data_IF_900122515646
#
_entry.id   IF_900122515646
#
_cell.length_a   1.000
_cell.length_b   1.000
_cell.length_c   1.000
_cell.angle_alpha   90.00
_cell.angle_beta   90.00
_cell.angle_gamma   90.00
#
_symmetry.space_group_name_H-M   'P 1'
#
loop_
_entity.id
_entity.type
_entity.pdbx_description
1 polymer ?
#
# COMPACT_ATOMS: atom_id res chain seq x y z
N UNK A 1 4.96 -7.37 31.12
CA UNK A 1 5.86 -7.89 29.92
C UNK A 1 5.72 -7.86 28.58
N UNK A 2 5.80 -7.41 27.68
CA UNK A 2 5.82 -7.43 26.52
C UNK A 2 6.76 -8.76 25.68
N UNK A 3 5.46 -9.36 25.34
CA UNK A 3 5.95 -10.72 24.80
C UNK A 3 7.07 -10.60 22.88
N UNK A 4 8.37 -10.81 23.46
CA UNK A 4 8.84 -10.55 22.23
C UNK A 4 8.41 -11.45 20.91
N UNK A 5 7.45 -12.37 21.34
CA UNK A 5 7.44 -13.58 20.08
C UNK A 5 6.48 -12.79 18.93
N UNK A 6 5.28 -12.04 19.79
CA UNK A 6 4.19 -11.40 19.09
C UNK A 6 4.78 -10.76 17.81
N UNK A 7 5.71 -9.64 18.31
CA UNK A 7 6.96 -8.70 17.45
C UNK A 7 7.22 -9.37 16.55
N UNK A 8 7.84 -10.54 16.62
CA UNK A 8 8.14 -10.80 15.18
C UNK A 8 7.78 -11.89 14.10
N UNK A 9 6.31 -11.94 14.60
CA UNK A 9 5.41 -12.28 13.62
C UNK A 9 4.14 -10.92 13.20
N UNK A 10 4.75 -10.56 13.81
CA UNK A 10 3.74 -8.90 13.36
C UNK A 10 4.46 -8.23 12.17
N UNK A 11 6.17 -8.20 12.49
CA UNK A 11 6.93 -8.48 11.39
C UNK A 11 6.99 -8.96 9.84
N UNK A 12 7.04 -10.09 10.75
CA UNK A 12 6.97 -11.69 9.60
C UNK A 12 5.30 -11.25 8.54
N UNK A 13 4.12 -10.78 8.85
CA UNK A 13 3.22 -11.07 8.40
C UNK A 13 3.23 -9.09 7.96
N UNK A 14 4.14 -8.11 8.63
CA UNK A 14 4.16 -6.72 7.40
C UNK A 14 5.27 -7.04 6.54
N UNK A 15 6.13 -7.91 6.75
CA UNK A 15 6.92 -8.23 5.35
C UNK A 15 6.49 -9.23 4.61
N UNK A 16 5.92 -9.68 5.00
CA UNK A 16 5.02 -10.62 3.61
C UNK A 16 3.44 -9.64 3.04
N UNK A 17 2.38 -9.06 3.84
CA UNK A 17 1.81 -7.78 3.34
C UNK A 17 2.67 -6.92 2.47
N UNK A 18 3.50 -6.35 2.54
CA UNK A 18 4.57 -5.45 2.33
C UNK A 18 5.01 -6.13 1.06
N UNK A 19 4.99 -7.18 0.64
CA UNK A 19 6.04 -7.68 -1.02
C UNK A 19 4.61 -8.83 -1.67
N UNK A 20 3.32 -8.88 -0.93
CA UNK A 20 2.31 -9.39 -1.60
C UNK A 20 1.40 -7.98 -2.24
N UNK A 21 1.02 -7.05 -1.54
CA UNK A 21 0.28 -5.80 -2.29
C UNK A 21 0.59 -5.37 -3.72
N UNK A 22 2.57 -5.26 -3.83
CA UNK A 22 3.10 -4.44 -4.60
C UNK A 22 3.60 -5.90 -5.84
N UNK A 23 3.13 -6.75 -5.81
CA UNK A 23 3.51 -7.88 -6.88
C UNK A 23 2.25 -8.72 -7.29
N UNK A 24 0.85 -8.06 -7.19
CA UNK A 24 -0.30 -8.89 -7.19
C UNK A 24 -0.04 -9.61 -8.35
N UNK A 25 -0.18 -10.90 -7.93
CA UNK A 25 -0.42 -11.94 -9.09
C UNK A 25 -1.51 -11.39 -10.50
N UNK A 26 -0.88 -11.62 -11.70
CA UNK A 26 -1.75 -11.03 -12.70
C UNK A 26 -3.24 -11.20 -12.72
N UNK A 27 -3.10 -12.72 -12.06
CA UNK A 27 -4.62 -13.51 -11.91
C UNK A 27 -5.26 -12.75 -11.15
N UNK A 28 -4.87 -12.07 -10.13
CA UNK A 28 -5.81 -11.30 -9.19
C UNK A 28 -6.02 -10.32 -9.63
N UNK A 29 -5.33 -9.24 -10.45
CA UNK A 29 -5.53 -8.04 -10.64
C UNK A 29 -6.89 -8.39 -12.20
N UNK A 30 -6.47 -9.28 -13.12
CA UNK A 30 -7.75 -9.88 -14.01
C UNK A 30 -9.08 -9.97 -13.06
N UNK A 31 -8.85 -10.92 -12.14
CA UNK A 31 -9.95 -10.75 -11.43
C UNK A 31 -11.09 -9.92 -10.82
N UNK A 32 -10.28 -8.58 -10.44
CA UNK A 32 -10.80 -7.35 -9.52
C UNK A 32 -11.05 -6.57 -11.07
N UNK A 33 -10.70 -6.49 -12.21
CA UNK A 33 -10.80 -6.22 -13.73
C UNK A 33 -12.25 -6.36 -13.88
N UNK A 34 -12.43 -7.92 -14.07
CA UNK A 34 -13.86 -8.96 -14.32
C UNK A 34 -15.14 -8.23 -13.19
N UNK A 35 -14.33 -8.39 -11.83
CA UNK A 35 -15.46 -7.75 -10.80
C UNK A 35 -16.61 -6.62 -10.93
N UNK A 36 -14.92 -5.30 -11.40
CA UNK A 36 -15.05 -4.07 -11.40
C UNK A 36 -16.31 -3.87 -12.45
N UNK A 37 -15.59 -4.29 -13.87
CA UNK A 37 -16.52 -4.50 -14.83
C UNK A 37 -18.21 -4.71 -15.01
N UNK A 38 -18.34 -5.74 -14.22
CA UNK A 38 -19.53 -6.42 -13.92
C UNK A 38 -20.40 -5.14 -12.75
N UNK A 39 -19.68 -4.90 -12.16
CA UNK A 39 -20.01 -4.28 -11.05
C UNK A 39 -20.76 -2.77 -11.86
N UNK A 40 -19.50 -1.98 -12.64
CA UNK A 40 -20.25 -0.66 -13.23
C UNK A 40 -21.47 -1.19 -14.49
N UNK A 41 -21.42 -2.47 -15.05
CA UNK A 41 -22.94 -2.54 -15.35
C UNK A 41 -23.85 -3.17 -14.91
N UNK A 42 -24.10 -3.56 -13.50
CA UNK A 42 -25.01 -3.77 -12.77
C UNK A 42 -25.28 -2.56 -12.42
N UNK A 43 -24.54 -1.32 -11.73
CA UNK A 43 -25.29 0.32 -11.46
C UNK A 43 -25.61 0.58 -12.36
N UNK A 44 -25.04 0.72 -14.16
CA UNK A 44 -25.76 1.49 -15.31
C UNK A 44 -27.22 0.45 -15.68
N UNK A 45 -27.14 -0.43 -15.29
CA UNK A 45 -28.52 -1.52 -15.47
C UNK A 45 -29.92 -1.01 -14.33
N UNK A 46 -28.93 -1.26 -13.22
CA UNK A 46 -30.21 -0.56 -12.25
C UNK A 46 -30.45 0.66 -12.23
N UNK A 47 -29.81 1.70 -12.72
CA UNK A 47 -30.47 2.98 -13.14
C UNK A 47 -31.13 3.20 -13.95
N UNK A 48 -31.02 2.78 -15.09
CA UNK A 48 -31.36 2.21 -16.36
C UNK A 48 -33.07 1.63 -15.91
N UNK A 49 -33.04 1.03 -15.43
CA UNK A 49 -34.07 0.05 -15.01
C UNK A 49 -35.13 1.14 -14.08
N UNK A 50 -34.57 2.11 -13.04
CA UNK A 50 -35.09 2.90 -12.29
C UNK A 50 -35.94 3.82 -13.41
N UNK A 51 -35.24 4.49 -13.99
CA UNK A 51 -35.65 5.57 -15.55
C UNK A 51 -36.97 4.55 -16.51
N UNK A 52 -36.53 3.69 -16.78
CA UNK A 52 -37.63 2.63 -17.55
C UNK A 52 -39.13 2.38 -16.36
N UNK A 53 -38.86 2.67 -15.15
CA UNK A 53 -40.01 2.20 -14.50
C UNK A 53 -40.40 3.13 -14.15
N UNK A 54 -40.20 4.60 -13.80
CA UNK A 54 -40.50 6.04 -14.02
C UNK A 54 -41.31 6.27 -15.19
N UNK A 55 -40.96 6.14 -16.53
CA UNK A 55 -41.62 5.77 -17.73
C UNK A 55 -42.75 5.46 -17.51
N UNK A 56 -42.52 4.05 -16.94
CA UNK A 56 -43.85 2.86 -17.40
C UNK A 56 -44.86 3.46 -16.23
N UNK A 57 -45.03 3.79 -15.33
CA UNK A 57 -45.47 4.46 -13.97
C UNK A 57 -46.32 5.76 -14.90
N UNK A 58 -45.58 6.26 -15.43
CA UNK A 58 -46.27 7.64 -16.15
C UNK A 58 -47.08 6.99 -17.24
N UNK A 59 -47.09 6.08 -18.23
CA UNK A 59 -47.35 5.70 -19.12
C UNK A 59 -48.87 4.33 -18.14
N UNK A 60 -48.80 4.06 -17.45
CA UNK A 60 -50.03 3.41 -16.36
C UNK A 60 -50.51 4.50 -15.70
N UNK A 61 -50.53 5.57 -15.50
CA UNK A 61 -51.29 6.85 -15.04
C UNK A 61 -51.64 7.53 -15.70
N UNK A 62 -51.38 7.73 -17.62
CA UNK A 62 -52.03 8.03 -18.47
C UNK A 62 -53.11 7.29 -19.02
N UNK A 63 -53.31 6.10 -19.06
CA UNK A 63 -54.12 5.18 -19.17
C UNK A 63 -55.18 5.01 -18.37
N UNK A 64 -55.20 5.34 -17.09
CA UNK A 64 -56.35 5.61 -15.85
C UNK A 64 -56.59 7.20 -15.92
N UNK A 65 -55.91 7.82 -16.27
CA UNK A 65 -56.49 9.26 -16.65
C UNK A 65 -57.39 9.26 -17.99
N UNK A 66 -56.82 8.72 -19.07
CA UNK A 66 -57.90 8.43 -20.37
C UNK A 66 -58.68 7.71 -20.29
N UNK A 67 -59.04 6.36 -19.29
CA UNK A 67 -60.20 5.83 -18.86
C UNK A 67 -61.08 7.06 -18.06
N UNK A 68 -60.58 7.23 -17.00
CA UNK A 68 -61.73 8.23 -16.07
C UNK A 68 -62.18 9.82 -16.79
N UNK A 69 -61.31 10.24 -18.52
CA UNK A 69 -61.86 11.42 -19.16
C UNK A 69 -63.00 10.61 -19.87
N UNK A 70 -62.82 9.45 -20.29
CA UNK A 70 -64.05 8.73 -21.06
C UNK A 70 -65.04 8.33 -19.90
N UNK A 71 -65.22 8.09 -19.06
CA UNK A 71 -66.15 7.68 -18.16
C UNK A 71 -67.05 9.24 -17.65
N UNK A 72 -65.81 10.12 -17.55
CA UNK A 72 -67.10 11.50 -17.22
C UNK A 72 -67.25 11.89 -18.40
N UNK A 73 -67.20 11.88 -19.26
CA UNK A 73 -67.57 11.97 -20.35
C UNK A 73 -69.00 11.16 -20.63
N UNK A 74 -68.59 10.17 -20.86
CA UNK A 74 -70.10 9.18 -21.17
C UNK A 74 -70.94 10.02 -19.78
N UNK A 75 -70.65 9.77 -18.47
CA UNK A 75 -71.58 10.28 -17.27
C UNK A 75 -72.06 12.20 -17.89
N UNK A 76 -71.76 13.09 -18.31
CA UNK A 76 -71.83 14.04 -18.75
C UNK A 76 -73.02 13.73 -20.10
N UNK A 77 -72.49 13.26 -20.94
CA UNK A 77 -73.40 13.11 -21.82
C UNK A 77 -75.03 12.94 -21.35
N UNK A 78 -74.91 11.57 -20.64
CA UNK A 78 -75.96 10.92 -19.77
C UNK A 78 -76.65 12.39 -19.09
N UNK A 79 -76.04 12.82 -18.44
CA UNK A 79 -76.75 13.73 -17.45
C UNK A 79 -77.99 14.92 -18.20
N UNK A 80 -77.12 15.48 -19.46
CA UNK A 80 -77.69 16.56 -20.41
C UNK A 80 -78.92 15.32 -21.34
N UNK A 81 -78.89 14.27 -21.61
CA UNK A 81 -79.92 13.54 -22.03
C UNK A 81 -81.00 13.41 -21.16
N UNK A 82 -80.65 13.54 -19.44
CA UNK A 82 -81.73 13.32 -18.57
C UNK A 82 -82.43 15.25 -18.11
N UNK A 83 -81.82 16.25 -18.98
CA UNK A 83 -82.08 17.46 -18.18
C UNK A 83 -81.69 17.97 -16.89
N UNK A 84 -80.55 17.17 -16.29
CA UNK A 84 -79.90 17.70 -15.32
C UNK A 84 -78.58 18.02 -15.21
N UNK A 85 -78.83 19.65 -15.50
CA UNK A 85 -77.77 20.44 -15.85
C UNK A 85 -76.99 20.66 -15.05
N UNK A 86 -77.58 20.78 -13.40
CA UNK A 86 -76.53 20.63 -12.22
C UNK A 86 -75.81 19.79 -12.45
N UNK A 87 -76.16 18.56 -12.58
CA UNK A 87 -74.92 17.49 -12.18
C UNK A 87 -74.20 17.60 -13.66
N UNK A 88 -74.70 17.69 -15.04
CA UNK A 88 -73.53 17.63 -16.06
C UNK A 88 -72.63 19.02 -15.72
N UNK A 89 -72.54 20.13 -14.91
CA UNK A 89 -72.04 21.42 -14.50
C UNK A 89 -70.61 20.77 -13.87
N UNK A 90 -71.67 20.22 -12.89
CA UNK A 90 -70.16 19.31 -11.75
C UNK A 90 -69.30 18.19 -12.18
N UNK A 91 -69.74 17.35 -12.80
CA UNK A 91 -69.35 17.00 -13.99
C UNK A 91 -68.26 17.11 -14.93
N UNK A 92 -68.83 17.91 -15.67
CA UNK A 92 -67.64 19.00 -16.73
C UNK A 92 -66.53 19.50 -15.87
N UNK A 93 -66.40 19.82 -14.66
CA UNK A 93 -65.79 20.61 -13.88
C UNK A 93 -64.35 19.66 -13.70
N UNK A 94 -65.08 18.56 -13.15
CA UNK A 94 -64.57 16.90 -12.84
C UNK A 94 -63.59 16.48 -14.28
N UNK A 95 -64.23 17.15 -15.28
CA UNK A 95 -63.49 16.63 -16.57
C UNK A 95 -62.25 17.07 -16.77
N UNK A 96 -62.21 18.81 -16.94
CA UNK A 96 -61.53 19.80 -17.16
C UNK A 96 -60.23 19.50 -16.24
N UNK A 97 -60.37 19.15 -14.64
CA UNK A 97 -59.33 18.84 -14.10
C UNK A 97 -59.00 17.41 -14.63
N UNK A 98 -59.17 16.11 -15.27
CA UNK A 98 -59.13 15.31 -15.52
C UNK A 98 -58.01 15.63 -16.75
N UNK A 99 -58.67 16.42 -17.81
CA UNK A 99 -57.62 17.03 -18.75
C UNK A 99 -56.73 17.44 -18.54
N UNK A 100 -56.51 18.28 -17.66
CA UNK A 100 -55.22 19.36 -17.09
C UNK A 100 -54.23 18.35 -16.90
N UNK A 101 -54.48 17.31 -16.04
CA UNK A 101 -53.58 16.27 -14.94
C UNK A 101 -53.06 15.28 -16.54
N UNK A 102 -54.45 14.91 -17.32
CA UNK A 102 -53.65 14.03 -18.42
C UNK A 102 -52.69 14.95 -19.12
N UNK A 103 -52.91 16.28 -19.54
CA UNK A 103 -51.83 16.86 -20.48
C UNK A 103 -51.00 17.14 -19.70
N UNK A 104 -50.97 17.65 -18.64
CA UNK A 104 -49.32 17.30 -17.44
C UNK A 104 -49.04 16.01 -17.58
N UNK A 105 -49.48 15.15 -17.68
CA UNK A 105 -49.02 13.49 -17.34
C UNK A 105 -48.37 13.27 -18.86
N UNK A 106 -48.78 13.32 -19.89
CA UNK A 106 -48.23 13.38 -21.25
C UNK A 106 -47.10 13.99 -21.12
N UNK A 107 -46.65 15.42 -21.07
CA UNK A 107 -45.34 16.20 -20.81
C UNK A 107 -44.42 15.36 -20.05
N UNK A 108 -45.07 15.21 -18.74
CA UNK A 108 -43.71 14.59 -18.24
C UNK A 108 -43.80 12.72 -18.94
N UNK A 109 -44.70 11.95 -19.42
CA UNK A 109 -44.31 10.61 -19.86
C UNK A 109 -43.43 10.91 -21.31
N UNK A 110 -43.42 12.22 -21.51
CA UNK A 110 -42.87 12.35 -23.28
C UNK A 110 -41.22 12.92 -22.68
N UNK A 111 -41.24 13.09 -21.85
CA UNK A 111 -39.65 13.68 -20.71
C UNK A 111 -39.03 12.11 -20.24
N UNK A 112 -40.16 11.16 -19.95
CA UNK A 112 -39.44 10.47 -19.56
C UNK A 112 -39.10 9.26 -20.49
N UNK A 113 -40.10 9.48 -21.92
CA UNK A 113 -39.48 8.50 -22.46
C UNK A 113 -38.30 8.67 -23.49
N UNK A 114 -37.99 10.00 -23.31
CA UNK A 114 -36.54 10.25 -24.05
C UNK A 114 -35.36 10.01 -23.07
N UNK A 115 -35.50 10.05 -21.61
CA UNK A 115 -35.00 9.61 -20.53
C UNK A 115 -34.24 8.03 -20.74
N UNK A 116 -35.75 6.92 -20.75
CA UNK A 116 -35.78 5.87 -20.58
C UNK A 116 -34.70 5.91 -22.06
N UNK A 117 -35.19 5.94 -23.13
CA UNK A 117 -33.86 5.81 -24.42
C UNK A 117 -32.43 5.69 -24.36
N UNK A 118 -32.38 6.71 -23.93
CA UNK A 118 -31.32 7.15 -23.67
C UNK A 118 -30.31 6.02 -22.54
N UNK A 119 -31.16 5.93 -21.48
CA UNK A 119 -30.70 4.75 -20.43
C UNK A 119 -30.67 3.37 -20.96
N UNK A 120 -31.62 2.75 -21.88
CA UNK A 120 -31.30 1.93 -22.70
C UNK A 120 -30.14 2.00 -23.76
N UNK A 121 -29.89 2.59 -24.21
CA UNK A 121 -28.80 3.10 -25.02
C UNK A 121 -27.27 2.34 -24.19
N UNK A 122 -27.52 3.23 -22.82
CA UNK A 122 -25.71 3.47 -22.48
C UNK A 122 -26.32 1.78 -21.71
N UNK A 123 -27.38 1.23 -21.11
CA UNK A 123 -27.13 -0.11 -20.57
C UNK A 123 -26.84 -0.56 -22.30
N UNK A 124 -27.18 -0.80 -23.04
CA UNK A 124 -26.67 -1.72 -24.58
C UNK A 124 -25.14 -1.27 -24.40
N UNK A 125 -24.53 -0.46 -24.33
CA UNK A 125 -23.16 0.06 -24.48
C UNK A 125 -22.52 -0.48 -23.41
N UNK A 126 -23.27 -0.60 -21.90
CA UNK A 126 -22.09 -1.05 -21.31
C UNK A 126 -22.24 -2.49 -21.46
N UNK A 127 -23.11 -2.96 -21.91
CA UNK A 127 -23.04 -4.73 -21.94
C UNK A 127 -22.25 -5.07 -22.85
N UNK A 128 -22.13 -4.16 -24.68
CA UNK A 128 -21.07 -4.22 -25.33
C UNK A 128 -19.20 -4.17 -24.59
N UNK A 129 -19.40 -3.40 -23.89
CA UNK A 129 -18.18 -3.05 -22.79
C UNK A 129 -18.04 -4.12 -22.49
N UNK A 130 -18.63 -4.40 -21.61
CA UNK A 130 -18.40 -5.86 -20.72
C UNK A 130 -17.95 -7.50 -21.35
N UNK A 131 -19.02 -7.17 -22.88
CA UNK A 131 -18.20 -8.69 -23.48
C UNK A 131 -17.03 -8.26 -23.90
N UNK A 132 -16.42 -7.39 -24.38
CA UNK A 132 -15.34 -7.14 -25.01
C UNK A 132 -14.22 -7.21 -23.95
N UNK A 133 -14.21 -6.50 -22.73
CA UNK A 133 -13.89 -6.45 -21.45
C UNK A 133 -13.50 -8.00 -21.27
N UNK A 134 -14.52 -9.11 -20.80
CA UNK A 134 -14.56 -10.02 -20.78
C UNK A 134 -13.49 -11.22 -21.85
N UNK A 135 -13.54 -10.73 -23.38
CA UNK A 135 -12.79 -11.45 -24.16
C UNK A 135 -11.27 -11.27 -24.08
N UNK A 136 -11.17 -9.70 -23.47
CA UNK A 136 -9.86 -9.14 -23.28
C UNK A 136 -9.13 -10.48 -22.58
N UNK A 137 -10.07 -10.54 -21.22
CA UNK A 137 -9.58 -10.56 -20.21
C UNK A 137 -9.22 -12.73 -20.13
N UNK A 138 -10.38 -13.07 -21.04
CA UNK A 138 -9.95 -14.11 -21.45
C UNK A 138 -8.77 -14.83 -22.54
N UNK A 139 -8.12 -13.60 -22.90
CA UNK A 139 -7.27 -13.79 -24.24
C UNK A 139 -6.01 -13.95 -22.60
N UNK A 140 -6.10 -12.83 -22.04
CA UNK A 140 -4.89 -12.47 -20.56
C UNK A 140 -4.64 -13.47 -19.92
N UNK A 141 -5.77 -14.39 -19.79
CA UNK A 141 -5.87 -15.85 -18.80
C UNK A 141 -4.85 -16.59 -19.34
N UNK A 142 -5.25 -16.98 -20.51
CA UNK A 142 -4.60 -17.82 -21.31
C UNK A 142 -3.20 -17.56 -21.38
N UNK A 143 -2.95 -15.87 -21.78
CA UNK A 143 -1.25 -15.79 -21.85
C UNK A 143 -0.79 -16.52 -20.82
N UNK A 144 -1.33 -16.00 -19.39
CA UNK A 144 -0.66 -16.04 -18.12
C UNK A 144 -0.83 -17.71 -17.99
N UNK A 145 -1.42 -18.22 -18.00
CA UNK A 145 -1.41 -19.79 -17.93
C UNK A 145 -0.32 -20.97 -18.85
N UNK A 146 -0.24 -20.12 -20.26
CA UNK A 146 1.01 -19.92 -21.08
C UNK A 146 2.21 -20.14 -20.25
N UNK A 147 2.12 -18.91 -19.75
CA UNK A 147 3.49 -18.35 -18.92
C UNK A 147 3.85 -19.02 -17.46
N UNK A 148 2.80 -19.24 -16.96
CA UNK A 148 3.12 -20.14 -15.65
C UNK A 148 3.57 -22.15 -16.32
N UNK A 149 2.98 -21.86 -17.39
CA UNK A 149 3.56 -23.39 -17.59
C UNK A 149 5.06 -23.54 -18.07
N UNK A 150 5.31 -22.39 -18.37
CA UNK A 150 6.55 -22.67 -18.93
C UNK A 150 7.67 -22.48 -17.75
N UNK A 151 7.25 -21.14 -17.07
CA UNK A 151 7.86 -21.14 -16.04
C UNK A 151 8.07 -22.06 -14.69
N UNK A 152 6.93 -23.18 -14.97
CA UNK A 152 6.97 -24.19 -13.59
C UNK A 152 7.62 -25.40 -14.39
N UNK A 153 7.94 -25.68 -15.93
CA UNK A 153 8.44 -26.43 -16.13
C UNK A 153 9.77 -25.97 -16.40
N UNK A 154 10.40 -25.11 -16.52
CA UNK A 154 11.91 -24.20 -15.80
C UNK A 154 12.17 -24.58 -14.97
N UNK A 155 11.33 -24.25 -13.87
CA UNK A 155 12.00 -24.92 -12.42
C UNK A 155 11.99 -26.09 -11.87
N UNK A 156 11.20 -27.16 -13.00
CA UNK A 156 11.04 -28.48 -12.84
C UNK A 156 12.64 -28.92 -13.42
N UNK A 157 12.79 -27.94 -14.67
CA UNK A 157 14.50 -28.74 -15.45
C UNK A 157 15.23 -28.13 -14.31
N UNK A 158 15.13 -27.05 -13.77
CA UNK A 158 16.12 -26.61 -12.19
C UNK A 158 16.51 -27.56 -11.58
N UNK A 159 15.10 -27.75 -11.17
CA UNK A 159 15.28 -28.27 -10.02
C UNK A 159 15.89 -29.64 -10.44
N UNK A 160 16.08 -30.37 -11.79
CA UNK A 160 16.16 -31.24 -11.93
C UNK A 160 17.61 -31.88 -12.34
N UNK A 161 17.68 -30.72 -12.39
CA UNK A 161 19.91 -30.18 -12.86
C UNK A 161 20.19 -29.98 -11.72
N UNK A 162 19.82 -29.42 -10.34
CA UNK A 162 20.23 -29.61 -9.27
C UNK A 162 20.45 -30.61 -8.64
N UNK A 163 19.86 -31.88 -8.93
CA UNK A 163 19.63 -32.62 -8.65
C UNK A 163 20.91 -33.87 -9.94
N UNK A 164 20.46 -33.41 -10.76
CA UNK A 164 21.57 -34.28 -11.68
C UNK A 164 23.01 -34.52 -12.09
N UNK A 165 23.28 -32.79 -11.82
CA UNK A 165 24.73 -32.40 -11.64
C UNK A 165 24.98 -33.18 -10.51
N UNK A 166 25.75 -33.99 -10.77
CA UNK A 166 26.62 -34.61 -9.29
C UNK A 166 28.08 -34.25 -9.52
N UNK A 167 27.80 -32.37 -9.00
CA UNK A 167 29.10 -31.63 -8.88
C UNK A 167 29.40 -31.40 -7.31
N UNK A 168 28.22 -31.72 -6.64
CA UNK A 168 27.92 -31.58 -5.53
C UNK A 168 28.54 -32.51 -4.39
N UNK A 169 29.77 -33.91 -4.41
CA UNK A 169 30.87 -34.36 -3.98
C UNK A 169 32.07 -33.12 -3.95
N UNK A 170 32.25 -32.72 -2.39
CA UNK A 170 33.18 -32.08 -2.47
C UNK A 170 34.69 -32.25 -2.48
N UNK A 171 35.30 -31.62 -3.98
CA UNK A 171 36.30 -32.04 -4.35
C UNK A 171 37.47 -31.80 -3.35
N UNK A 172 38.50 -33.05 -3.20
CA UNK A 172 39.65 -32.75 -2.17
C UNK A 172 39.88 -31.10 -2.75
N UNK A 173 39.96 -30.54 -4.05
CA UNK A 173 40.51 -29.16 -4.00
C UNK A 173 39.75 -28.25 -3.24
N UNK A 174 38.04 -28.51 -3.96
CA UNK A 174 36.93 -27.84 -3.10
C UNK A 174 37.41 -27.61 -1.38
N UNK A 175 37.51 -28.44 -1.05
CA UNK A 175 38.15 -28.43 0.63
C UNK A 175 39.72 -27.98 0.99
N UNK A 176 40.14 -27.79 -0.44
CA UNK A 176 42.01 -27.39 0.08
C UNK A 176 41.68 -25.55 -0.13
N UNK A 177 41.12 -25.32 -0.98
CA UNK A 177 41.15 -24.00 -1.20
C UNK A 177 40.11 -23.42 0.24
N UNK A 178 39.39 -23.89 0.54
CA UNK A 178 38.55 -23.50 1.83
C UNK A 178 39.44 -23.40 2.86
N UNK A 179 40.34 -24.03 3.30
CA UNK A 179 41.09 -24.95 3.97
C UNK A 179 42.45 -23.06 3.92
N UNK A 180 42.95 -22.82 2.89
CA UNK A 180 43.85 -21.77 2.36
C UNK A 180 43.38 -20.53 2.84
N UNK A 181 41.71 -20.35 1.91
CA UNK A 181 41.17 -19.17 2.58
C UNK A 181 40.53 -19.02 4.34
N UNK A 182 40.87 -19.81 5.32
CA UNK A 182 40.29 -19.37 6.82
C UNK A 182 42.14 -19.68 6.75
N UNK A 183 43.03 -20.17 6.77
CA UNK A 183 44.65 -20.12 6.79
C UNK A 183 44.76 -18.58 6.61
N UNK A 184 44.37 -17.83 5.68
CA UNK A 184 44.72 -16.71 5.00
C UNK A 184 44.17 -15.16 5.51
N UNK A 185 42.82 -15.86 6.14
CA UNK A 185 41.67 -15.09 7.00
C UNK A 185 42.85 -15.09 8.39
N UNK A 186 42.97 -15.75 9.19
CA UNK A 186 43.37 -16.07 10.09
C UNK A 186 44.88 -15.14 10.35
N UNK A 187 45.58 -15.68 9.42
CA UNK A 187 46.85 -14.36 9.47
C UNK A 187 46.40 -13.04 9.45
N UNK A 188 46.45 -13.23 8.65
CA UNK A 188 45.56 -11.69 8.10
C UNK A 188 44.64 -10.91 9.31
N UNK A 189 44.12 -11.64 10.32
CA UNK A 189 43.82 -11.33 11.39
C UNK A 189 44.69 -11.42 12.55
N UNK A 190 45.78 -11.82 12.37
CA UNK A 190 46.59 -11.90 13.43
C UNK A 190 47.92 -10.24 13.32
N UNK A 191 48.17 -10.39 11.68
CA UNK A 191 48.64 -8.99 11.25
C UNK A 191 48.08 -7.73 11.75
N UNK A 192 46.74 -7.71 11.46
CA UNK A 192 45.75 -7.14 12.75
C UNK A 192 45.86 -6.65 14.04
N UNK A 193 46.39 -7.54 14.37
CA UNK A 193 46.29 -7.64 15.82
C UNK A 193 48.17 -7.50 16.35
N UNK A 194 49.26 -8.06 15.30
CA UNK A 194 50.39 -7.17 15.60
C UNK A 194 50.17 -5.59 15.23
N UNK A 195 49.65 -5.27 14.43
CA UNK A 195 49.75 -3.53 14.40
C UNK A 195 48.82 -3.02 15.31
N UNK A 196 48.05 -3.76 15.69
CA UNK A 196 46.98 -2.80 17.04
C UNK A 196 47.65 -3.04 18.33
N UNK A 197 49.05 -4.21 18.47
CA UNK A 197 48.96 -3.70 19.72
C UNK A 197 50.74 -2.91 19.23
N UNK A 198 51.23 -3.18 18.41
CA UNK A 198 51.97 -1.98 18.07
C UNK A 198 51.84 -0.69 18.13
N UNK A 199 51.21 -0.10 17.22
CA UNK A 199 50.09 0.95 17.15
C UNK A 199 49.65 1.76 19.21
N UNK A 200 49.29 0.49 19.57
CA UNK A 200 48.93 0.68 21.16
C UNK A 200 50.33 1.40 21.99
N UNK A 201 51.67 0.46 21.26
CA UNK A 201 52.75 0.38 22.12
C UNK A 201 53.45 1.98 21.53
N UNK A 202 53.21 2.20 20.63
CA UNK A 202 53.49 3.44 19.94
C UNK A 202 52.67 4.95 20.90
N UNK A 203 51.66 4.52 20.91
CA UNK A 203 50.71 5.71 21.19
C UNK A 203 50.92 5.72 22.73
N UNK A 204 50.99 4.49 24.02
CA UNK A 204 51.86 4.47 25.08
C UNK A 204 53.42 5.36 25.19
N UNK A 205 54.02 4.75 24.50
CA UNK A 205 55.38 6.05 24.31
C UNK A 205 55.01 7.34 24.03
N UNK A 206 54.30 8.03 23.32
CA UNK A 206 54.23 9.55 23.27
C UNK A 206 53.61 10.04 23.99
N UNK A 207 52.31 9.32 24.56
CA UNK A 207 51.69 9.88 25.91
C UNK A 207 52.57 9.98 27.04
N UNK A 208 53.32 9.46 27.19
CA UNK A 208 54.44 9.11 28.38
C UNK A 208 55.26 10.01 28.38
N UNK A 209 55.82 10.93 27.38
CA UNK A 209 57.15 11.50 27.09
C UNK A 209 56.24 12.84 27.00
N UNK A 210 55.08 13.15 26.79
CA UNK A 210 54.67 14.63 26.95
C UNK A 210 54.14 14.78 28.55
N UNK A 211 53.95 13.79 29.04
CA UNK A 211 53.74 14.31 30.66
C UNK A 211 55.20 14.39 31.25
N UNK A 212 55.99 12.96 31.23
CA UNK A 212 57.68 13.53 31.91
C UNK A 212 57.96 15.03 30.91
N UNK A 213 57.73 15.63 29.55
CA UNK A 213 58.04 16.32 29.03
C UNK A 213 57.49 17.58 29.77
N UNK A 214 56.20 18.01 30.46
CA UNK A 214 55.34 18.99 31.12
C UNK A 214 55.85 18.93 32.20
N UNK A 215 56.14 17.83 33.19
CA UNK A 215 56.46 17.41 34.16
C UNK A 215 58.58 18.70 34.36
N UNK A 216 58.77 17.80 33.22
CA UNK A 216 59.95 18.72 33.18
C UNK A 216 60.09 20.17 33.40
N UNK A 217 59.80 20.68 32.55
CA UNK A 217 59.22 22.27 32.34
C UNK A 217 58.75 22.79 33.04
N UNK A 218 58.01 22.23 33.91
CA UNK A 218 57.59 23.07 35.57
C UNK A 218 58.59 22.47 36.91
N UNK A 219 59.22 21.81 36.80
CA UNK A 219 60.56 21.74 37.27
C UNK A 219 61.84 23.17 37.01
N UNK A 220 61.72 22.71 35.35
CA UNK A 220 62.91 24.03 35.23
C UNK A 220 61.96 25.21 35.46
N UNK A 221 61.01 25.69 35.74
CA UNK A 221 59.97 26.94 36.14
C UNK A 221 60.09 27.00 37.48
N UNK A 222 60.08 26.13 37.73
CA UNK A 222 60.61 25.94 39.62
C UNK A 222 61.36 26.41 40.02
N UNK A 223 62.58 25.74 39.36
CA UNK A 223 63.80 26.17 39.52
C UNK A 223 64.38 27.67 38.90
N UNK A 224 63.36 27.89 37.87
CA UNK A 224 63.78 29.68 37.64
C UNK A 224 63.12 30.69 38.55
N UNK A 225 62.29 30.33 39.33
CA UNK A 225 61.01 31.44 39.47
C UNK A 225 62.06 31.21 41.72
N UNK A 226 62.48 30.04 42.03
CA UNK A 226 62.75 30.13 43.33
C UNK A 226 64.41 30.43 43.51
N UNK A 227 65.42 30.46 42.19
CA UNK A 227 66.12 31.37 42.09
C UNK A 227 66.57 32.60 42.72
N UNK A 228 65.28 33.27 42.83
CA UNK A 228 65.43 34.60 43.22
C UNK A 228 65.20 35.12 44.68
N UNK A 229 64.88 33.85 45.65
CA UNK A 229 64.67 34.20 47.19
C UNK A 229 65.56 33.06 47.89
N UNK A 230 66.55 32.98 48.38
CA UNK A 230 66.90 32.57 49.38
C UNK A 230 68.67 32.75 49.35
N UNK A 231 68.94 33.68 49.54
CA UNK A 231 70.49 33.97 50.03
C UNK A 231 70.65 34.70 51.86
N UNK A 232 70.91 33.86 51.94
CA UNK A 232 71.71 33.91 53.66
C UNK A 232 72.27 32.92 54.06
N UNK A 233 73.51 32.75 54.84
CA UNK A 233 74.56 32.40 55.45
C UNK A 233 74.21 31.06 56.32
N UNK A 234 75.10 30.35 55.92
CA UNK A 234 75.81 30.22 56.77
C UNK A 234 75.66 30.33 58.17
N UNK A 235 76.61 29.23 58.94
CA UNK A 235 77.84 28.69 59.58
C UNK A 235 77.44 27.77 61.15
N UNK A 236 78.45 26.82 60.68
CA UNK A 236 78.70 25.51 62.00
C UNK A 236 79.71 26.44 62.97
N UNK A 237 80.32 25.21 63.95
CA UNK A 237 79.80 24.16 64.90
C UNK A 237 80.09 24.54 66.35
N UNK A 238 79.74 23.03 67.25
CA UNK A 238 80.56 22.60 68.39
C UNK A 238 79.46 21.60 69.13
N UNK A 239 80.50 20.67 68.94
CA UNK A 239 80.59 19.59 70.36
C UNK A 239 80.89 18.45 69.77
N UNK A 240 82.28 17.50 70.46
CA UNK A 240 82.87 16.14 70.84
C UNK A 240 82.90 15.85 72.23
N UNK A 241 82.21 14.92 72.16
CA UNK A 241 82.17 13.70 72.99
C UNK A 241 83.26 14.01 74.30
N UNK A 242 83.62 13.54 75.10
CA UNK A 242 83.90 12.87 76.43
C UNK A 242 83.14 11.31 76.42
N UNK A 243 83.90 10.52 76.61
CA UNK A 243 85.27 9.87 77.28
C UNK A 243 85.03 8.59 77.24
N UNK A 244 86.37 7.74 77.12
CA UNK A 244 85.73 5.90 77.64
C UNK A 244 86.92 5.98 78.69
N UNK A 245 86.38 5.45 79.72
CA UNK A 245 86.32 4.31 80.73
C UNK A 245 85.59 3.85 81.95
#
# INVERSE_FOLDING_TARGET
MANPFVKGWKYLMQSFDTKIDENADPKVQIQQAVAAAKKQHQEITEHAAAIIGNRNQLSMKLDRLLKSQQDLEAKTKTALQTNDDAAAEVIATQLVSVEQELEQTKQAYASAEQAAQEAQAKQKESEARLQEQLAQVSQLESQLDQAKMQEQTTAAMDSMNQFGGNDNVPTLDGVRDKIERRYSQALGEQELAKSSMTDRMTEIESAGSDVAASARLDQIRAELSGGKSASSSSEAPKEIEDNKD
#
